data_IF_246078087612
#
_entry.id   IF_246078087612
#
_cell.length_a   1.000
_cell.length_b   1.000
_cell.length_c   1.000
_cell.angle_alpha   90.00
_cell.angle_beta   90.00
_cell.angle_gamma   90.00
#
_symmetry.space_group_name_H-M   'P 1'
#
loop_
_entity.id
_entity.type
_entity.pdbx_description
1 polymer ?
#
# COMPACT_ATOMS: atom_id res chain seq x y z
N UNK A 1 10.08 8.38 -44.64
CA UNK A 1 9.63 7.32 -45.59
C UNK A 1 10.46 6.65 -44.33
N UNK A 2 10.04 4.98 -43.89
CA UNK A 2 10.05 3.56 -43.37
C UNK A 2 11.20 3.20 -44.28
N UNK A 3 12.60 3.19 -43.69
CA UNK A 3 13.08 2.19 -44.22
C UNK A 3 12.56 0.27 -43.84
N UNK A 4 11.97 -0.34 -44.75
CA UNK A 4 12.16 -1.62 -44.79
C UNK A 4 10.66 -1.93 -43.93
N UNK A 5 9.89 -0.84 -43.43
CA UNK A 5 8.58 -1.30 -43.15
C UNK A 5 8.78 -0.60 -41.40
N UNK A 6 10.30 -0.54 -41.02
CA UNK A 6 10.18 -0.38 -39.60
C UNK A 6 10.41 0.94 -39.29
N UNK A 7 10.05 1.22 -38.08
CA UNK A 7 9.94 2.93 -37.36
C UNK A 7 11.62 2.72 -36.66
N UNK A 8 12.35 3.44 -37.38
CA UNK A 8 14.05 3.45 -36.59
C UNK A 8 13.92 4.64 -35.98
N UNK A 9 13.94 4.55 -34.70
CA UNK A 9 14.62 5.06 -33.46
C UNK A 9 15.73 5.92 -33.59
N UNK A 10 15.23 7.08 -33.60
CA UNK A 10 16.97 8.39 -33.47
C UNK A 10 18.13 7.18 -32.41
N UNK A 11 18.81 7.37 -33.11
CA UNK A 11 20.39 6.71 -31.98
C UNK A 11 21.02 7.32 -32.15
N UNK A 12 21.21 8.63 -31.41
CA UNK A 12 22.57 9.53 -31.79
C UNK A 12 23.78 8.15 -32.09
N UNK A 13 24.67 8.13 -32.74
CA UNK A 13 26.01 7.58 -32.56
C UNK A 13 27.14 8.06 -31.38
N UNK A 14 26.05 8.57 -30.05
CA UNK A 14 27.28 8.31 -29.36
C UNK A 14 28.20 7.36 -28.50
N UNK A 15 29.01 7.68 -28.33
CA UNK A 15 30.07 6.62 -27.79
C UNK A 15 29.71 5.47 -27.35
N UNK A 16 29.95 4.35 -27.35
CA UNK A 16 29.69 2.77 -26.67
C UNK A 16 29.71 2.73 -25.17
N UNK A 17 29.07 3.64 -24.59
CA UNK A 17 28.74 3.41 -23.10
C UNK A 17 28.81 1.92 -23.14
N UNK A 18 30.13 1.16 -21.94
CA UNK A 18 29.74 -0.46 -21.81
C UNK A 18 29.00 -0.21 -20.74
N UNK A 19 28.04 -0.21 -20.96
CA UNK A 19 27.32 -0.92 -19.40
C UNK A 19 27.51 -1.70 -18.70
N UNK A 20 28.66 -1.74 -18.25
CA UNK A 20 28.82 -3.03 -16.63
C UNK A 20 27.54 -3.10 -16.05
N UNK A 21 27.12 -4.31 -16.31
CA UNK A 21 26.19 -4.70 -15.33
C UNK A 21 26.63 -4.78 -13.72
N UNK A 22 26.27 -3.52 -12.96
CA UNK A 22 26.94 -3.16 -11.42
C UNK A 22 26.49 -4.71 -10.80
N UNK A 23 27.56 -5.08 -9.96
CA UNK A 23 27.20 -5.96 -8.96
C UNK A 23 25.98 -5.76 -8.35
N UNK A 24 24.78 -6.84 -8.46
CA UNK A 24 23.45 -6.32 -7.87
C UNK A 24 23.60 -5.49 -7.00
N UNK A 25 22.56 -4.32 -7.45
CA UNK A 25 22.26 -3.44 -6.09
C UNK A 25 21.45 -4.11 -5.16
N UNK A 26 22.98 -4.17 -4.12
CA UNK A 26 22.70 -4.76 -2.89
C UNK A 26 20.92 -4.15 -2.21
N UNK A 27 19.86 -4.14 -2.11
CA UNK A 27 18.69 -3.67 -1.68
C UNK A 27 18.52 -3.90 0.12
N UNK A 28 18.13 -2.70 0.42
CA UNK A 28 17.72 -2.54 1.75
C UNK A 28 16.84 -3.65 2.07
N UNK A 29 16.92 -4.24 3.37
CA UNK A 29 15.36 -4.55 3.67
C UNK A 29 14.23 -3.83 3.79
N UNK A 30 14.14 -2.79 3.74
CA UNK A 30 12.81 -2.06 3.19
C UNK A 30 12.15 -2.44 1.94
N UNK A 31 13.46 -2.27 0.97
CA UNK A 31 12.92 -2.42 -0.25
C UNK A 31 12.70 -4.00 -0.69
N UNK A 32 13.38 -4.72 -0.10
CA UNK A 32 12.83 -6.40 -0.07
C UNK A 32 11.48 -6.49 0.29
N UNK A 33 11.30 -5.86 2.01
CA UNK A 33 10.18 -5.59 2.08
C UNK A 33 8.78 -5.42 1.61
N UNK A 34 8.87 -4.59 0.75
CA UNK A 34 8.35 -4.01 -0.08
C UNK A 34 8.17 -4.61 -1.42
N UNK A 35 8.80 -5.21 -1.97
CA UNK A 35 9.37 -6.23 -3.30
C UNK A 35 8.52 -7.25 -3.11
N UNK A 36 8.29 -7.69 -1.33
CA UNK A 36 8.19 -8.90 -1.62
C UNK A 36 6.37 -9.20 -0.84
N UNK A 37 5.81 -8.22 -1.20
CA UNK A 37 4.96 -7.62 -0.78
C UNK A 37 4.42 -7.88 1.03
N UNK A 38 5.16 -6.67 1.59
CA UNK A 38 5.11 -6.07 3.10
C UNK A 38 5.19 -7.79 4.07
N UNK A 39 5.82 -8.62 3.44
CA UNK A 39 5.50 -9.96 4.84
C UNK A 39 5.73 -9.48 5.95
N UNK A 40 5.64 -10.50 7.16
CA UNK A 40 6.50 -9.79 8.63
C UNK A 40 7.88 -10.30 8.89
N UNK A 41 8.38 -9.49 9.63
CA UNK A 41 9.69 -9.69 9.50
C UNK A 41 10.86 -11.01 9.58
N UNK A 42 9.62 -12.14 10.19
CA UNK A 42 10.03 -13.27 10.72
C UNK A 42 9.76 -13.68 9.31
N UNK A 43 9.13 -13.55 7.97
CA UNK A 43 9.09 -14.57 7.15
C UNK A 43 9.94 -13.70 6.56
N UNK A 44 10.50 -12.38 6.38
CA UNK A 44 11.27 -11.91 5.69
C UNK A 44 12.95 -12.31 5.83
N UNK A 45 12.94 -12.58 7.11
CA UNK A 45 14.35 -13.07 7.34
C UNK A 45 14.84 -14.65 6.80
N UNK A 46 13.38 -15.35 7.09
CA UNK A 46 13.48 -16.61 6.59
C UNK A 46 13.81 -16.75 4.92
N UNK A 47 12.65 -15.86 4.14
CA UNK A 47 13.58 -15.92 2.37
C UNK A 47 14.30 -15.30 2.26
N UNK A 48 15.14 -14.51 2.66
CA UNK A 48 16.59 -13.99 2.39
C UNK A 48 17.48 -15.05 3.27
N UNK A 49 17.42 -15.63 3.95
CA UNK A 49 18.56 -16.95 4.60
C UNK A 49 18.35 -18.11 4.02
N UNK A 50 17.17 -18.09 3.25
CA UNK A 50 16.92 -19.53 2.40
C UNK A 50 17.38 -19.35 0.91
N UNK A 51 17.29 -18.16 0.35
CA UNK A 51 17.75 -17.54 -0.91
C UNK A 51 18.98 -16.72 -1.08
N UNK A 52 19.79 -16.62 0.36
CA UNK A 52 20.75 -15.83 0.11
C UNK A 52 20.71 -14.35 -0.83
N UNK A 53 19.58 -13.89 -0.30
CA UNK A 53 18.81 -12.36 -1.49
C UNK A 53 20.16 -11.33 -1.14
N UNK A 54 20.75 -10.29 -1.99
CA UNK A 54 21.16 -9.51 -1.54
C UNK A 54 21.12 -8.64 -0.38
N UNK A 55 21.54 -8.37 0.56
CA UNK A 55 20.98 -6.99 1.31
C UNK A 55 22.48 -6.06 1.44
N UNK A 56 21.67 -4.56 1.47
CA UNK A 56 22.81 -3.73 1.88
C UNK A 56 23.45 -3.45 3.49
N UNK A 57 22.29 -4.06 4.35
CA UNK A 57 22.20 -3.74 5.58
C UNK A 57 21.56 -5.00 6.82
N UNK A 58 22.22 -5.45 7.78
CA UNK A 58 20.70 -6.49 8.61
C UNK A 58 19.55 -5.87 9.12
N UNK A 59 18.95 -7.68 8.75
CA UNK A 59 17.74 -7.00 8.94
C UNK A 59 17.38 -7.04 10.59
N UNK A 60 18.43 -6.71 11.24
CA UNK A 60 18.00 -6.41 13.08
C UNK A 60 17.14 -4.92 13.14
N UNK A 61 16.65 -3.93 12.44
CA UNK A 61 16.24 -2.85 12.89
C UNK A 61 15.74 -2.35 11.19
N UNK A 62 14.57 -2.91 11.28
CA UNK A 62 13.81 -2.61 10.12
C UNK A 62 12.98 -1.20 10.97
N UNK A 63 13.00 -0.27 10.33
CA UNK A 63 12.07 1.02 10.77
C UNK A 63 10.36 0.38 10.51
N UNK A 64 9.27 0.77 11.02
CA UNK A 64 8.15 0.84 10.42
C UNK A 64 7.58 1.47 9.62
N UNK A 65 7.02 0.25 8.63
CA UNK A 65 6.16 0.62 6.81
C UNK A 65 5.28 1.59 7.05
N UNK A 66 4.94 2.15 6.64
CA UNK A 66 3.88 3.25 6.53
C UNK A 66 2.62 2.47 6.27
N UNK A 67 2.75 1.83 4.91
CA UNK A 67 1.37 0.75 4.54
C UNK A 67 1.11 -0.02 5.38
N UNK A 68 2.55 -0.90 6.13
CA UNK A 68 2.23 -1.99 7.00
C UNK A 68 0.93 -1.59 7.72
N UNK A 69 1.28 0.11 8.69
CA UNK A 69 1.03 0.61 9.92
C UNK A 69 -0.77 0.88 9.01
N UNK A 70 -0.64 1.51 8.28
CA UNK A 70 -1.86 1.98 7.90
C UNK A 70 -2.86 0.99 7.83
N UNK A 71 -2.31 -0.19 7.21
CA UNK A 71 -3.33 -1.60 6.95
C UNK A 71 -3.29 -2.77 7.98
N UNK A 72 -2.43 -2.34 9.56
CA UNK A 72 -2.74 -2.62 10.22
C UNK A 72 -3.36 -2.08 11.58
N UNK A 73 -3.39 -0.35 11.15
CA UNK A 73 -4.42 -0.10 12.18
C UNK A 73 -5.56 0.00 12.46
N UNK A 74 -6.02 -0.29 13.75
CA UNK A 74 -7.58 -1.13 14.03
C UNK A 74 -8.06 0.47 14.01
N UNK A 75 -9.42 0.38 13.76
CA UNK A 75 -10.50 1.80 14.12
C UNK A 75 -10.30 1.96 15.44
N UNK A 76 -10.17 3.29 15.94
CA UNK A 76 -10.13 3.76 17.35
C UNK A 76 -11.02 2.96 17.74
N UNK A 77 -11.33 2.93 19.29
CA UNK A 77 -12.36 2.69 20.25
C UNK A 77 -13.83 3.66 20.00
N UNK A 78 -15.14 3.65 19.77
CA UNK A 78 -15.96 4.43 19.80
C UNK A 78 -16.14 5.81 20.96
N UNK A 79 -16.20 6.42 20.65
CA UNK A 79 -16.26 7.73 21.76
C UNK A 79 -17.31 6.94 23.35
N UNK A 80 -17.28 7.31 24.20
CA UNK A 80 -18.25 6.76 25.27
C UNK A 80 -19.46 7.89 25.28
N UNK A 81 -20.76 7.56 24.71
CA UNK A 81 -22.17 8.62 24.74
C UNK A 81 -22.26 8.82 26.24
N UNK A 82 -22.86 10.32 26.05
CA UNK A 82 -22.81 10.90 27.39
C UNK A 82 -24.58 10.56 27.98
N UNK A 83 -25.26 9.91 26.75
CA UNK A 83 -26.35 9.79 26.73
C UNK A 83 -26.63 8.38 27.90
N UNK A 84 -27.52 8.99 28.63
CA UNK A 84 -28.05 7.90 29.58
C UNK A 84 -29.41 7.61 29.65
N UNK A 85 -30.34 6.55 30.00
CA UNK A 85 -31.30 6.19 30.36
C UNK A 85 -31.94 6.07 31.53
N UNK A 86 -32.97 6.10 32.07
CA UNK A 86 -33.05 5.95 33.54
C UNK A 86 -34.51 5.36 33.72
N UNK A 87 -35.15 5.45 32.24
CA UNK A 87 -36.73 5.01 32.30
C UNK A 87 -36.65 4.08 30.45
N UNK A 88 -37.84 3.24 30.84
CA UNK A 88 -37.93 2.69 29.52
C UNK A 88 -38.76 3.80 28.29
N UNK A 89 -38.18 3.97 27.08
CA UNK A 89 -38.25 4.17 26.27
C UNK A 89 -38.26 6.20 26.12
N UNK A 90 -37.36 6.66 26.84
CA UNK A 90 -36.22 7.96 27.38
C UNK A 90 -35.90 8.59 26.17
N UNK A 91 -35.13 7.45 25.35
CA UNK A 91 -34.57 8.14 23.79
C UNK A 91 -34.96 7.33 22.65
N UNK A 92 -35.83 8.19 21.72
CA UNK A 92 -35.64 7.41 20.24
C UNK A 92 -34.61 8.25 19.51
N UNK A 93 -33.75 7.31 18.72
CA UNK A 93 -32.91 7.48 17.71
C UNK A 93 -33.88 7.34 16.42
N UNK A 94 -33.95 8.49 15.34
CA UNK A 94 -34.50 8.20 14.16
C UNK A 94 -33.51 8.53 13.26
N UNK A 95 -32.68 7.65 12.79
CA UNK A 95 -31.83 8.81 11.61
C UNK A 95 -33.03 8.58 10.09
N UNK A 96 -32.99 9.78 9.27
CA UNK A 96 -33.45 10.50 8.62
C UNK A 96 -33.12 10.24 7.90
N UNK A 97 -32.90 9.50 6.33
CA UNK A 97 -31.98 9.92 5.21
C UNK A 97 -33.07 10.23 4.19
N UNK A 98 -33.00 11.43 3.42
CA UNK A 98 -33.52 11.83 2.62
C UNK A 98 -32.79 11.83 0.68
N UNK A 99 -33.81 10.75 0.25
CA UNK A 99 -33.25 10.76 -1.29
C UNK A 99 -32.89 12.16 -2.11
N UNK A 100 -32.68 11.99 -2.78
CA UNK A 100 -32.44 13.27 -4.28
C UNK A 100 -33.15 13.41 -4.58
N UNK A 101 -33.92 12.09 -5.07
CA UNK A 101 -35.27 12.04 -5.83
C UNK A 101 -36.63 11.48 -5.10
N UNK A 102 -37.71 11.75 -6.24
CA UNK A 102 -39.04 12.13 -5.20
C UNK A 102 -39.51 10.45 -5.45
N UNK A 103 -40.12 10.07 -4.30
CA UNK A 103 -41.14 8.81 -4.69
C UNK A 103 -41.70 9.31 -6.26
N UNK A 104 -41.65 7.47 -6.82
CA UNK A 104 -42.74 7.67 -7.42
C UNK A 104 -44.49 8.11 -7.24
N UNK A 105 -44.43 8.08 -5.53
CA UNK A 105 -45.78 8.18 -5.29
C UNK A 105 -45.84 9.92 -4.61
N UNK A 106 -45.26 10.40 -5.20
CA UNK A 106 -44.89 11.80 -4.93
C UNK A 106 -44.74 12.12 -3.03
N UNK A 107 -44.51 11.31 -2.60
CA UNK A 107 -43.84 11.78 -1.27
C UNK A 107 -42.39 12.19 -1.12
N UNK A 108 -42.60 13.28 -0.54
CA UNK A 108 -40.82 13.85 0.12
C UNK A 108 -40.44 13.45 1.50
#
# INVERSE_FOLDING_TARGET
RTKDELYEWPVDSRSKISLFASPTPKASPISWHSRLGHPSSSILQNVVSQFALPLSHSLSKQSPCSHCLINKSHKLPFYSNTITSQKPLQYVYSDVWTSPSFSVDNYK
#
